data_IF_368910367617
#
_entry.id   IF_368910367617
#
_cell.length_a   1.000
_cell.length_b   1.000
_cell.length_c   1.000
_cell.angle_alpha   90.00
_cell.angle_beta   90.00
_cell.angle_gamma   90.00
#
_symmetry.space_group_name_H-M   'P 1'
#
loop_
_entity.id
_entity.type
_entity.pdbx_description
1 polymer ?
#
# COMPACT_ATOMS: atom_id res chain seq x y z
N UNK A 1 -44.59 -14.00 41.74
CA UNK A 1 -44.89 -14.74 40.92
C UNK A 1 -44.61 -13.58 39.28
N UNK A 2 -44.10 -12.26 39.56
CA UNK A 2 -43.86 -11.28 38.21
C UNK A 2 -42.45 -10.81 37.67
N UNK A 3 -41.44 -11.53 38.00
CA UNK A 3 -40.06 -11.30 37.92
C UNK A 3 -39.56 -11.95 36.56
N UNK A 4 -40.06 -13.34 36.35
CA UNK A 4 -40.25 -13.97 34.79
C UNK A 4 -40.25 -12.74 33.07
N UNK A 5 -41.45 -12.06 33.31
CA UNK A 5 -41.64 -11.19 32.21
C UNK A 5 -40.31 -10.77 32.06
N UNK A 6 -39.77 -9.45 32.87
CA UNK A 6 -38.97 -8.37 33.23
C UNK A 6 -37.41 -9.31 32.76
N UNK A 7 -37.40 -10.42 33.44
CA UNK A 7 -35.99 -10.88 32.95
C UNK A 7 -36.01 -11.56 31.44
N UNK A 8 -37.20 -11.63 30.72
CA UNK A 8 -37.35 -11.85 29.31
C UNK A 8 -37.06 -10.78 28.55
N UNK A 9 -37.93 -9.91 29.05
CA UNK A 9 -37.75 -8.55 28.42
C UNK A 9 -35.10 -7.77 28.16
N UNK A 10 -35.64 -8.45 29.17
CA UNK A 10 -34.00 -7.93 29.36
C UNK A 10 -33.12 -8.76 28.38
N UNK A 11 -33.31 -10.33 28.63
CA UNK A 11 -32.76 -10.97 27.56
C UNK A 11 -32.79 -10.90 26.09
N UNK A 12 -34.14 -10.12 25.77
CA UNK A 12 -34.19 -9.73 24.42
C UNK A 12 -33.77 -8.42 23.79
N UNK A 13 -33.82 -7.43 25.07
CA UNK A 13 -32.88 -6.35 24.63
C UNK A 13 -30.87 -6.60 24.46
N UNK A 14 -30.82 -7.76 25.03
CA UNK A 14 -29.30 -7.85 25.11
C UNK A 14 -29.07 -8.32 23.89
N UNK A 15 -30.34 -9.43 23.22
CA UNK A 15 -30.19 -9.98 21.55
C UNK A 15 -30.24 -8.62 20.99
N UNK A 16 -30.35 -7.88 20.93
CA UNK A 16 -31.33 -6.62 19.97
C UNK A 16 -29.58 -5.97 19.33
N UNK A 17 -28.71 -6.07 20.66
CA UNK A 17 -27.43 -5.27 20.90
C UNK A 17 -27.07 -5.30 19.31
N UNK A 18 -26.65 -6.61 18.56
CA UNK A 18 -25.60 -6.66 17.82
C UNK A 18 -26.39 -6.28 16.38
N UNK A 19 -27.73 -5.84 16.46
CA UNK A 19 -28.22 -5.57 15.27
C UNK A 19 -27.27 -3.73 14.37
N UNK A 20 -27.05 -3.32 15.55
CA UNK A 20 -26.15 -1.28 15.22
C UNK A 20 -24.91 -1.59 14.87
N UNK A 21 -24.20 -2.97 14.94
CA UNK A 21 -22.52 -3.45 14.59
C UNK A 21 -22.64 -3.87 13.24
N UNK A 22 -22.73 -2.27 12.61
CA UNK A 22 -22.54 -2.44 10.79
C UNK A 22 -21.47 -2.77 10.53
N UNK A 23 -20.29 -3.55 10.04
CA UNK A 23 -19.59 -3.32 9.26
C UNK A 23 -19.24 -2.14 8.51
N UNK A 24 -18.59 -1.01 7.56
CA UNK A 24 -18.39 -0.15 6.92
C UNK A 24 -17.28 -0.70 6.11
N UNK A 25 -17.50 -1.23 4.64
CA UNK A 25 -16.45 -1.46 3.23
C UNK A 25 -15.36 -0.32 3.45
N UNK A 26 -13.94 -0.86 3.70
CA UNK A 26 -12.87 -0.23 3.67
C UNK A 26 -11.88 -0.89 2.73
N UNK A 27 -11.02 -0.10 1.99
CA UNK A 27 -10.19 -0.09 1.00
C UNK A 27 -8.48 -0.23 1.70
N UNK A 28 -7.83 -1.46 1.39
CA UNK A 28 -6.11 -0.82 1.62
C UNK A 28 -5.60 -0.32 0.96
N UNK A 29 -4.42 0.64 1.17
CA UNK A 29 -3.87 1.37 0.14
C UNK A 29 -3.04 0.65 -0.37
N UNK A 30 -3.10 1.01 -1.44
CA UNK A 30 -1.59 0.92 -2.51
C UNK A 30 -0.34 1.17 -2.03
N UNK A 31 -0.42 2.32 -0.97
CA UNK A 31 0.93 3.58 -1.05
C UNK A 31 1.81 2.33 0.34
N UNK A 32 2.56 1.99 -0.74
CA UNK A 32 3.79 0.92 0.04
C UNK A 32 5.26 2.32 0.28
N UNK A 33 5.69 1.84 1.13
CA UNK A 33 7.29 2.43 1.31
C UNK A 33 8.35 1.58 1.63
N UNK A 34 9.53 1.56 1.01
CA UNK A 34 10.29 0.81 0.59
C UNK A 34 11.67 1.70 1.56
N UNK A 35 12.13 0.55 2.53
CA UNK A 35 13.28 1.19 3.26
C UNK A 35 14.77 1.12 2.22
N UNK A 36 15.31 2.39 2.09
CA UNK A 36 16.89 2.13 1.82
C UNK A 36 17.95 2.45 2.76
N UNK A 37 18.51 1.22 2.41
CA UNK A 37 19.72 1.26 3.50
C UNK A 37 21.34 1.53 2.87
N UNK A 38 22.12 1.28 3.88
CA UNK A 38 23.48 1.78 3.81
C UNK A 38 23.89 0.15 3.05
N UNK A 39 23.32 -0.51 3.95
CA UNK A 39 24.12 -2.18 3.25
C UNK A 39 23.09 -3.18 3.19
N UNK A 40 23.74 -4.63 2.96
CA UNK A 40 22.72 -5.51 2.40
C UNK A 40 22.14 -6.90 3.39
N UNK A 41 21.60 -4.88 4.44
CA UNK A 41 20.95 -6.31 5.79
C UNK A 41 20.19 -5.49 6.48
N UNK A 42 18.83 -6.24 7.30
CA UNK A 42 18.29 -5.12 7.85
C UNK A 42 19.22 -4.53 8.53
N UNK A 43 19.58 -5.20 9.34
CA UNK A 43 20.35 -3.97 10.60
C UNK A 43 21.10 -2.87 9.91
N UNK A 44 21.38 -2.82 8.58
CA UNK A 44 22.15 -1.30 8.58
C UNK A 44 20.95 -0.49 8.72
N UNK A 45 22.01 0.69 8.79
CA UNK A 45 21.43 2.29 8.83
C UNK A 45 20.62 2.52 7.89
N UNK A 46 19.25 2.91 7.66
CA UNK A 46 17.72 3.86 6.78
C UNK A 46 18.87 4.76 6.42
N UNK A 47 19.28 4.84 5.08
CA UNK A 47 19.32 5.99 4.61
C UNK A 47 17.83 7.32 4.05
N UNK A 48 16.96 6.27 3.31
CA UNK A 48 15.69 6.89 3.10
C UNK A 48 14.60 5.70 2.98
N UNK A 49 13.48 6.43 3.36
CA UNK A 49 12.16 5.96 2.78
C UNK A 49 11.96 6.61 1.27
N UNK A 50 11.54 5.38 0.73
CA UNK A 50 11.61 5.40 -0.87
C UNK A 50 9.53 4.90 -0.69
N UNK A 51 9.00 5.87 -2.12
CA UNK A 51 7.80 5.78 -2.14
C UNK A 51 7.53 4.68 -3.22
N UNK A 52 6.53 3.90 -3.00
CA UNK A 52 6.02 2.97 -3.83
C UNK A 52 5.88 3.77 -5.69
N UNK A 53 6.30 3.58 -6.62
CA UNK A 53 6.46 4.18 -8.08
C UNK A 53 7.04 5.18 -8.04
N UNK A 54 8.71 5.11 -7.10
CA UNK A 54 9.35 6.22 -7.21
C UNK A 54 10.36 5.48 -8.46
N UNK A 55 10.86 6.26 -9.32
CA UNK A 55 11.81 5.60 -10.26
C UNK A 55 13.71 5.24 -9.90
N UNK A 56 13.55 4.82 -9.99
CA UNK A 56 15.46 4.35 -9.15
C UNK A 56 16.29 3.27 -9.88
N UNK A 57 17.85 3.92 -10.85
CA UNK A 57 18.29 2.93 -11.41
C UNK A 57 18.81 1.93 -10.32
N UNK A 58 18.82 0.57 -10.96
CA UNK A 58 19.45 -0.73 -10.65
C UNK A 58 21.02 -0.83 -10.56
N UNK A 59 21.89 -0.83 -9.37
CA UNK A 59 23.36 -0.91 -10.26
C UNK A 59 23.89 -2.18 -9.83
N UNK A 60 23.37 -3.04 -9.12
CA UNK A 60 23.50 -4.43 -8.99
C UNK A 60 22.47 -5.21 -8.42
N UNK A 61 22.17 -6.61 -8.44
CA UNK A 61 21.69 -7.16 -7.88
C UNK A 61 22.44 -8.39 -7.12
N UNK A 62 22.19 -8.64 -5.83
CA UNK A 62 22.94 -9.96 -5.04
C UNK A 62 21.59 -10.96 -5.05
N UNK A 63 21.76 -12.10 -5.51
CA UNK A 63 20.41 -12.91 -5.14
C UNK A 63 20.18 -13.40 -4.21
N UNK A 64 21.96 -13.56 -3.43
CA UNK A 64 22.53 -14.20 -1.81
C UNK A 64 22.31 -13.76 -0.71
N UNK A 65 22.52 -12.48 -1.19
CA UNK A 65 21.61 -11.24 0.51
C UNK A 65 20.31 -10.99 0.30
N UNK A 66 19.54 -11.24 -1.40
CA UNK A 66 18.63 -10.83 -1.27
C UNK A 66 18.43 -9.24 -1.62
N UNK A 67 19.13 -8.72 -1.66
CA UNK A 67 19.33 -6.84 -1.77
C UNK A 67 19.49 -6.72 -3.35
N UNK A 68 19.38 -5.36 -3.84
CA UNK A 68 19.54 -4.76 -4.89
C UNK A 68 20.14 -3.26 -4.67
N UNK A 69 21.05 -2.87 -5.19
CA UNK A 69 21.82 -1.57 -5.28
C UNK A 69 21.94 -1.03 -6.37
N UNK A 70 21.15 0.62 -5.38
CA UNK A 70 20.31 1.46 -6.56
C UNK A 70 20.86 2.46 -6.49
N UNK A 71 20.33 3.41 -7.16
CA UNK A 71 20.69 4.47 -7.15
C UNK A 71 19.64 6.09 -7.42
N UNK A 72 19.11 6.79 -6.45
CA UNK A 72 17.76 7.63 -6.57
C UNK A 72 18.13 8.84 -7.43
N UNK A 73 17.02 9.47 -7.68
CA UNK A 73 17.22 10.43 -8.81
C UNK A 73 17.86 11.60 -8.37
N UNK A 74 18.27 11.85 -6.95
CA UNK A 74 19.07 12.41 -6.09
C UNK A 74 20.43 12.19 -6.09
N UNK A 75 21.18 11.02 -6.96
CA UNK A 75 22.12 10.86 -6.99
C UNK A 75 22.35 10.06 -5.85
N UNK A 76 21.78 9.80 -4.70
CA UNK A 76 21.80 9.08 -3.46
C UNK A 76 22.04 7.50 -3.80
N UNK A 77 22.78 6.68 -3.26
CA UNK A 77 22.91 5.46 -3.08
C UNK A 77 22.42 4.06 -2.31
N UNK A 78 22.40 3.10 -2.63
CA UNK A 78 21.98 2.67 -1.18
C UNK A 78 21.20 0.97 -1.73
N UNK A 79 20.69 0.37 -0.72
CA UNK A 79 20.57 -0.96 -0.85
C UNK A 79 18.83 -1.43 -0.55
N UNK A 80 18.15 -1.85 -1.35
CA UNK A 80 16.41 -1.94 -1.04
C UNK A 80 16.84 -3.94 -1.16
N UNK A 81 15.41 -4.16 -0.59
CA UNK A 81 15.51 -5.82 -1.15
C UNK A 81 15.11 -5.85 -2.22
N UNK A 82 15.24 -6.82 -3.26
CA UNK A 82 15.28 -6.99 -4.78
C UNK A 82 13.55 -7.09 -5.35
N UNK A 83 13.06 -8.11 -3.62
CA UNK A 83 11.63 -8.17 -4.21
C UNK A 83 10.45 -7.50 -4.07
N UNK A 84 11.41 -5.62 -3.80
CA UNK A 84 10.39 -4.74 -3.48
C UNK A 84 10.81 -3.92 -4.87
N UNK A 85 11.36 -3.96 -5.71
CA UNK A 85 11.39 -3.68 -7.07
C UNK A 85 10.49 -4.42 -8.20
N UNK A 86 10.23 -3.29 -9.31
CA UNK A 86 9.57 -3.92 -10.21
C UNK A 86 10.31 -3.15 -11.60
N UNK A 87 10.19 -4.18 -12.63
CA UNK A 87 10.71 -3.98 -13.79
C UNK A 87 10.33 -2.95 -14.61
N UNK A 88 9.12 -2.89 -14.32
CA UNK A 88 7.78 -2.09 -14.99
C UNK A 88 7.74 -0.97 -14.16
N UNK A 89 6.93 -0.05 -14.69
CA UNK A 89 6.14 1.16 -14.19
C UNK A 89 5.18 0.63 -12.93
N UNK A 90 4.84 0.76 -11.78
CA UNK A 90 3.70 0.32 -11.13
C UNK A 90 2.21 0.57 -11.73
N UNK A 91 1.26 -0.42 -11.54
CA UNK A 91 0.14 -0.57 -12.31
C UNK A 91 -1.05 0.94 -11.87
N UNK A 92 -0.63 2.09 -10.61
CA UNK A 92 -1.10 3.47 -10.68
C UNK A 92 -0.07 4.35 -11.87
N UNK A 93 1.14 4.24 -12.02
CA UNK A 93 1.55 4.85 -13.22
C UNK A 93 0.70 4.76 -14.59
N UNK A 94 0.87 3.09 -14.50
CA UNK A 94 0.00 2.68 -15.92
C UNK A 94 -1.25 3.38 -16.19
N UNK A 95 -1.88 2.87 -15.11
CA UNK A 95 -3.44 3.55 -15.25
C UNK A 95 -3.52 5.29 -15.31
N UNK A 96 -2.76 5.79 -14.69
CA UNK A 96 -2.37 7.32 -15.00
C UNK A 96 -2.07 7.79 -16.59
N UNK A 97 -1.36 7.32 -17.27
CA UNK A 97 -0.71 7.06 -18.88
C UNK A 97 -1.84 6.51 -19.56
N UNK A 98 -3.21 5.18 -19.37
CA UNK A 98 -3.81 5.30 -19.89
C UNK A 98 -4.62 6.39 -19.93
N UNK A 99 -5.10 6.97 -19.16
CA UNK A 99 -6.44 7.66 -18.33
C UNK A 99 -5.66 9.45 -19.59
N UNK A 100 -4.47 9.27 -19.29
CA UNK A 100 -4.14 10.67 -20.36
C UNK A 100 -4.66 10.55 -21.74
N UNK A 101 -4.05 9.03 -22.45
CA UNK A 101 -4.26 8.52 -23.60
C UNK A 101 -5.63 9.09 -23.84
N UNK A 102 -6.75 8.19 -23.21
CA UNK A 102 -7.75 8.50 -23.03
C UNK A 102 -8.70 10.17 -23.23
N UNK A 103 -8.36 10.42 -22.39
CA UNK A 103 -8.89 12.09 -22.57
C UNK A 103 -8.08 12.64 -23.84
N UNK A 104 -6.83 12.34 -24.23
CA UNK A 104 -6.42 13.10 -25.41
C UNK A 104 -7.48 12.47 -26.66
N UNK A 105 -7.48 11.02 -26.72
CA UNK A 105 -7.67 11.26 -27.71
C UNK A 105 -9.46 10.91 -28.07
N UNK A 106 -10.11 11.33 -27.09
CA UNK A 106 -11.88 11.41 -26.63
C UNK A 106 -11.91 12.33 -25.51
N UNK A 107 -11.82 13.43 -25.87
CA UNK A 107 -11.92 14.68 -24.85
C UNK A 107 -13.06 14.73 -23.86
N UNK A 108 -13.78 15.18 -22.96
CA UNK A 108 -14.53 14.58 -22.38
C UNK A 108 -15.85 15.70 -22.88
N UNK A 109 -17.01 15.96 -23.03
CA UNK A 109 -17.74 16.44 -23.92
C UNK A 109 -18.04 17.75 -22.84
N UNK A 110 -17.70 18.84 -23.64
CA UNK A 110 -18.39 20.33 -22.98
C UNK A 110 -19.13 20.12 -22.44
N UNK A 111 -19.62 20.20 -21.32
CA UNK A 111 -20.72 21.02 -20.12
C UNK A 111 -21.60 22.59 -20.54
#
# INVERSE_FOLDING_TARGET
MMRLPFQLSIALLLLALPLLAQAKPAYITDTFKVTMRSGESSTHRILRMLNSGDQVDLLSTDSESGYSKIRTASGLEGYVLSRQLMNQPSARNQLKTLQQRFMSSNPPPLN
#
